data_IF_119085330564
#
_entry.id   IF_119085330564
#
_cell.length_a   1.000
_cell.length_b   1.000
_cell.length_c   1.000
_cell.angle_alpha   90.00
_cell.angle_beta   90.00
_cell.angle_gamma   90.00
#
_symmetry.space_group_name_H-M   'P 1'
#
loop_
_entity.id
_entity.type
_entity.pdbx_description
1 polymer ?
#
# COMPACT_ATOMS: atom_id res chain seq x y z
N UNK A 1 -10.17 21.10 15.10
CA UNK A 1 -9.17 22.45 14.22
C UNK A 1 -8.76 21.48 12.92
N UNK A 2 -9.25 21.79 11.69
CA UNK A 2 -9.13 20.77 10.76
C UNK A 2 -7.41 21.31 9.80
N UNK A 3 -6.96 20.33 9.57
CA UNK A 3 -5.92 20.32 8.45
C UNK A 3 -5.87 19.48 7.37
N UNK A 4 -5.39 19.70 6.29
CA UNK A 4 -4.95 19.74 4.96
C UNK A 4 -3.66 19.26 5.01
N UNK A 5 -3.31 18.18 4.63
CA UNK A 5 -2.17 17.44 4.57
C UNK A 5 -1.42 16.76 3.10
N UNK A 6 -0.73 17.21 2.75
CA UNK A 6 -0.44 16.66 1.48
C UNK A 6 1.26 16.23 1.08
N UNK A 7 1.33 14.83 1.30
CA UNK A 7 2.47 14.44 1.12
C UNK A 7 3.00 13.63 -0.56
N UNK A 8 4.12 14.30 -0.64
CA UNK A 8 4.85 13.43 -1.99
C UNK A 8 5.82 12.98 -2.17
N UNK A 9 5.86 12.07 -3.26
CA UNK A 9 7.10 11.10 -3.21
C UNK A 9 6.29 9.81 -3.98
N UNK A 10 7.49 8.68 -3.66
CA UNK A 10 6.90 7.30 -3.67
C UNK A 10 6.09 7.14 -2.33
N UNK A 11 4.75 7.30 -2.72
CA UNK A 11 3.74 7.29 -1.79
C UNK A 11 2.85 6.36 -1.89
N UNK A 12 2.60 5.67 -3.04
CA UNK A 12 1.56 5.35 -3.70
C UNK A 12 1.76 3.42 -3.68
N UNK A 13 1.56 2.70 -3.66
CA UNK A 13 1.02 1.44 -3.27
C UNK A 13 2.37 0.64 -2.77
N UNK A 14 2.78 1.35 -1.30
CA UNK A 14 3.61 1.32 -0.45
C UNK A 14 2.89 0.82 1.49
N UNK A 15 1.45 0.83 0.83
CA UNK A 15 1.20 0.40 2.03
C UNK A 15 1.02 1.97 2.90
N UNK A 16 0.78 3.38 2.87
CA UNK A 16 0.91 4.75 2.84
C UNK A 16 -0.33 4.92 3.96
N UNK A 17 -1.80 4.48 3.29
CA UNK A 17 -3.05 4.57 3.79
C UNK A 17 -3.37 3.99 5.08
N UNK A 18 -2.89 2.44 4.49
CA UNK A 18 -3.32 2.11 5.86
C UNK A 18 -2.67 2.40 7.22
N UNK A 19 -1.16 2.59 6.85
CA UNK A 19 -0.39 2.99 8.11
C UNK A 19 -0.25 4.63 8.27
N UNK A 20 -1.16 5.24 7.79
CA UNK A 20 -1.69 7.01 8.43
C UNK A 20 -2.89 6.56 9.01
N UNK A 21 -4.10 5.76 8.63
CA UNK A 21 -5.01 5.18 9.42
C UNK A 21 -4.90 4.62 10.91
N UNK A 22 -3.51 3.87 10.72
CA UNK A 22 -3.27 3.56 12.37
C UNK A 22 -2.32 4.19 13.17
N UNK A 23 -1.99 5.24 12.61
CA UNK A 23 -1.46 6.45 13.23
C UNK A 23 -2.63 7.18 14.21
N UNK A 24 -3.39 7.24 13.00
CA UNK A 24 -5.07 8.32 13.44
C UNK A 24 -5.62 7.37 14.47
N UNK A 25 -5.97 5.97 14.37
CA UNK A 25 -7.05 5.61 15.24
C UNK A 25 -5.81 5.68 16.92
N UNK A 26 -4.21 5.23 16.85
CA UNK A 26 -3.55 5.39 18.14
C UNK A 26 -3.54 6.50 18.34
N UNK A 27 -3.97 7.59 18.05
CA UNK A 27 -3.85 9.19 18.65
C UNK A 27 -5.58 9.10 18.82
N UNK A 28 -6.54 8.17 18.99
CA UNK A 28 -7.99 8.81 18.98
C UNK A 28 -8.64 10.05 17.88
N UNK A 29 -8.07 9.78 17.05
CA UNK A 29 -8.79 11.16 15.80
C UNK A 29 -9.85 10.54 15.22
N UNK A 30 -11.12 10.84 15.31
CA UNK A 30 -12.27 10.80 15.30
C UNK A 30 -12.70 10.90 14.07
N UNK A 31 -11.90 11.80 13.75
CA UNK A 31 -12.04 12.05 11.98
C UNK A 31 -10.79 12.62 11.00
N UNK A 32 -10.77 11.61 10.01
CA UNK A 32 -9.59 11.36 9.46
C UNK A 32 -10.06 10.74 8.12
N UNK A 33 -9.38 11.05 7.09
CA UNK A 33 -9.46 10.54 5.47
C UNK A 33 -8.01 10.81 5.05
N UNK A 34 -7.76 10.03 4.19
CA UNK A 34 -6.65 9.73 3.34
C UNK A 34 -6.69 9.30 1.90
N UNK A 35 -6.29 9.64 1.03
CA UNK A 35 -6.69 9.32 -0.43
C UNK A 35 -4.83 9.17 -1.36
N UNK A 36 -4.95 8.62 -2.13
CA UNK A 36 -4.10 8.56 -3.11
C UNK A 36 -4.25 9.62 -4.22
N UNK A 37 -3.50 10.98 -4.59
CA UNK A 37 -4.12 11.34 -5.70
C UNK A 37 -2.76 11.81 -6.74
N UNK A 38 -2.97 12.76 -7.68
CA UNK A 38 -1.67 12.84 -8.52
C UNK A 38 -1.98 14.70 -8.39
N UNK A 39 -0.89 15.47 -8.06
CA UNK A 39 -0.76 16.80 -8.62
C UNK A 39 0.38 17.08 -9.25
N UNK A 40 0.21 17.56 -10.25
CA UNK A 40 1.25 17.91 -11.01
C UNK A 40 2.09 17.40 -11.86
N UNK A 41 1.76 15.94 -11.68
CA UNK A 41 2.07 14.48 -12.50
C UNK A 41 2.55 13.85 -11.31
N UNK A 42 2.83 14.31 -10.38
CA UNK A 42 3.90 13.71 -8.94
C UNK A 42 2.62 12.98 -8.37
N UNK A 43 2.90 11.69 -7.37
CA UNK A 43 2.44 10.98 -6.73
C UNK A 43 2.47 11.57 -5.36
N UNK A 44 0.91 11.90 -5.01
CA UNK A 44 0.93 12.21 -3.33
C UNK A 44 -0.08 11.48 -2.82
N UNK A 45 -0.31 11.55 -1.28
CA UNK A 45 -1.02 11.25 -0.82
C UNK A 45 -1.75 12.52 0.18
N UNK A 46 -2.84 12.66 -0.02
CA UNK A 46 -3.80 13.65 0.38
C UNK A 46 -4.75 13.60 1.51
N UNK A 47 -4.66 13.93 2.63
CA UNK A 47 -5.09 13.59 4.12
C UNK A 47 -5.84 15.05 4.78
N UNK A 48 -7.21 14.52 5.35
CA UNK A 48 -8.03 15.46 5.85
C UNK A 48 -7.85 15.01 7.46
N UNK A 49 -8.01 15.76 7.86
CA UNK A 49 -8.10 15.67 9.87
C UNK A 49 -8.83 16.44 10.48
N UNK A 50 -9.44 16.32 11.23
CA UNK A 50 -10.35 17.40 12.41
C UNK A 50 -10.15 16.57 13.62
N UNK A 51 -9.39 17.07 14.34
CA UNK A 51 -9.41 16.86 15.73
C UNK A 51 -8.58 17.71 16.71
N UNK A 52 -8.09 17.90 18.39
CA UNK A 52 -7.67 18.99 19.24
C UNK A 52 -6.22 19.15 18.54
N UNK A 53 -6.04 20.11 18.44
CA UNK A 53 -4.84 20.81 18.02
C UNK A 53 -3.62 20.04 18.23
N UNK A 54 -3.43 19.28 19.90
CA UNK A 54 -2.36 18.47 20.47
C UNK A 54 -2.18 17.26 19.37
N UNK A 55 -3.28 17.10 19.24
CA UNK A 55 -3.51 15.41 18.16
C UNK A 55 -3.48 15.51 16.86
N UNK A 56 -3.51 16.53 16.28
CA UNK A 56 -3.28 16.83 15.07
C UNK A 56 -1.59 17.12 14.81
N UNK A 57 -1.15 18.13 15.77
CA UNK A 57 0.17 18.07 16.16
C UNK A 57 1.01 17.03 16.24
N UNK A 58 0.60 16.11 17.43
CA UNK A 58 1.44 14.74 17.30
C UNK A 58 1.34 13.62 16.06
N UNK A 59 -0.08 13.66 15.59
CA UNK A 59 0.03 13.05 14.08
C UNK A 59 1.26 13.83 12.90
N UNK A 60 1.28 15.09 12.82
CA UNK A 60 2.23 15.69 11.95
C UNK A 60 3.60 15.62 12.22
N UNK A 61 3.99 15.34 13.17
CA UNK A 61 5.19 14.72 13.87
C UNK A 61 5.69 13.64 13.75
N UNK A 62 4.82 13.33 14.08
CA UNK A 62 4.88 11.35 14.00
C UNK A 62 5.31 11.36 12.05
N UNK A 63 3.83 11.25 11.32
CA UNK A 63 4.27 11.24 9.67
C UNK A 63 5.42 11.66 8.91
N UNK A 64 6.08 12.83 9.73
CA UNK A 64 7.41 13.73 9.28
C UNK A 64 8.53 13.01 9.47
N UNK A 65 8.14 12.15 10.85
CA UNK A 65 9.64 11.33 10.79
C UNK A 65 9.32 9.79 10.37
N UNK A 66 8.23 8.97 10.30
CA UNK A 66 8.23 8.13 9.79
C UNK A 66 7.40 7.19 9.14
N UNK A 67 7.20 6.60 8.10
CA UNK A 67 6.53 6.27 6.82
C UNK A 67 7.05 4.96 6.58
N UNK A 68 6.08 4.03 5.58
CA UNK A 68 6.05 2.86 5.33
C UNK A 68 7.29 2.67 4.79
N UNK A 69 8.13 1.07 4.98
CA UNK A 69 9.92 0.81 4.67
C UNK A 69 10.02 0.97 2.70
N UNK A 70 8.66 1.01 2.22
CA UNK A 70 8.82 0.98 0.68
C UNK A 70 8.60 2.81 0.04
N UNK A 71 8.25 3.27 1.00
CA UNK A 71 8.19 5.18 0.29
C UNK A 71 9.09 5.98 0.38
N UNK A 72 9.01 6.68 -0.06
CA UNK A 72 9.94 8.10 -0.48
C UNK A 72 9.27 8.95 0.04
N UNK A 73 9.67 9.87 0.02
CA UNK A 73 8.76 11.37 0.78
C UNK A 73 9.86 12.47 0.60
N UNK A 74 9.47 13.20 -0.72
CA UNK A 74 9.89 13.95 -1.34
C UNK A 74 9.84 15.76 -0.43
N UNK A 75 8.77 15.59 -0.07
CA UNK A 75 7.76 17.22 0.43
C UNK A 75 6.36 16.67 0.99
N UNK A 76 6.06 17.70 2.06
CA UNK A 76 5.01 17.55 2.93
C UNK A 76 4.30 19.00 3.03
N UNK A 77 3.27 19.13 2.68
CA UNK A 77 2.47 20.50 3.27
C UNK A 77 1.14 20.11 4.28
N UNK A 78 1.04 21.57 4.77
CA UNK A 78 0.39 21.76 5.85
C UNK A 78 -0.47 22.68 5.72
N UNK A 79 -1.85 23.09 5.83
CA UNK A 79 -2.65 23.81 5.74
C UNK A 79 -3.65 23.71 6.24
N UNK A 80 -4.38 24.90 6.33
CA UNK A 80 -5.70 24.75 6.79
C UNK A 80 -6.68 23.96 6.27
N UNK A 81 -8.13 23.83 6.65
CA UNK A 81 -9.03 23.16 5.99
C UNK A 81 -10.38 23.48 6.37
N UNK A 82 -11.06 23.76 5.46
CA UNK A 82 -12.44 24.49 6.10
C UNK A 82 -13.82 23.22 5.66
N UNK A 83 -13.16 22.22 4.88
CA UNK A 83 -14.31 21.34 4.65
C UNK A 83 -14.94 20.04 5.80
N UNK A 84 -15.54 19.49 4.93
CA UNK A 84 -15.54 18.15 6.03
C UNK A 84 -14.88 16.47 5.89
N UNK A 85 -14.81 16.17 6.99
CA UNK A 85 -13.97 15.21 7.33
C UNK A 85 -14.59 14.24 7.68
N UNK A 86 -14.23 12.98 6.92
CA UNK A 86 -15.39 11.98 7.34
C UNK A 86 -14.77 11.10 8.80
N UNK A 87 -15.50 10.66 9.45
CA UNK A 87 -15.45 9.10 10.75
C UNK A 87 -14.76 8.58 10.46
N UNK A 88 -13.21 8.23 11.34
CA UNK A 88 -12.44 7.31 11.23
C UNK A 88 -13.04 6.14 10.52
N UNK A 89 -14.08 5.84 11.65
CA UNK A 89 -14.83 4.28 11.23
C UNK A 89 -15.06 4.37 10.20
N UNK A 90 -15.89 5.75 9.62
CA UNK A 90 -16.11 5.00 8.05
C UNK A 90 -15.21 5.04 6.93
N UNK A 91 -13.88 5.67 7.17
CA UNK A 91 -12.98 5.66 6.32
C UNK A 91 -12.02 4.21 6.39
N UNK A 92 -12.31 3.63 7.61
CA UNK A 92 -11.98 2.16 7.94
C UNK A 92 -12.87 1.11 7.05
N UNK A 93 -14.00 1.50 7.35
CA UNK A 93 -15.03 0.52 6.36
C UNK A 93 -14.90 0.74 4.71
N UNK A 94 -14.32 1.91 4.25
CA UNK A 94 -14.30 2.32 3.03
C UNK A 94 -13.05 1.88 2.44
N UNK A 95 -11.85 1.95 3.11
CA UNK A 95 -10.43 1.69 3.04
C UNK A 95 -10.62 0.13 2.30
N UNK A 96 -10.76 -0.44 3.53
CA UNK A 96 -10.94 -2.38 3.98
C UNK A 96 -11.67 -2.49 2.74
N UNK A 97 -13.17 -1.88 2.03
CA UNK A 97 -13.76 -2.45 1.13
C UNK A 97 -12.79 -2.42 -0.49
N UNK A 98 -12.44 -1.17 -0.53
CA UNK A 98 -11.22 -0.58 -1.60
C UNK A 98 -9.83 -1.64 -1.27
N UNK A 99 -9.46 -1.85 -0.19
CA UNK A 99 -8.65 -3.45 -0.57
C UNK A 99 -8.88 -4.37 -0.38
N UNK A 100 -10.15 -4.83 -0.26
CA UNK A 100 -10.51 -6.03 -0.68
C UNK A 100 -11.08 -6.31 -2.02
N UNK A 101 -11.52 -5.31 -3.01
CA UNK A 101 -11.71 -4.85 -4.08
C UNK A 101 -10.48 -5.07 -5.08
N UNK A 102 -9.00 -4.33 -4.57
CA UNK A 102 -7.75 -4.87 -5.63
C UNK A 102 -7.48 -6.34 -4.76
N UNK A 103 -7.84 -6.69 -3.92
CA UNK A 103 -7.47 -8.48 -3.53
C UNK A 103 -7.89 -9.14 -4.76
N UNK A 104 -9.12 -8.92 -3.86
CA UNK A 104 -10.09 -10.17 -5.68
C UNK A 104 -9.49 -10.19 -7.10
N UNK A 105 -9.41 -8.48 -7.33
CA UNK A 105 -9.13 -7.71 -8.85
C UNK A 105 -7.51 -8.99 -9.41
N UNK A 106 -6.99 -8.07 -8.60
CA UNK A 106 -5.11 -8.67 -8.60
C UNK A 106 -5.02 -10.27 -8.06
N UNK A 107 -5.73 -10.78 -7.05
CA UNK A 107 -5.64 -12.08 -6.73
C UNK A 107 -5.98 -13.17 -7.61
N UNK A 108 -7.01 -13.14 -8.47
CA UNK A 108 -7.35 -14.14 -9.57
C UNK A 108 -6.27 -13.68 -10.69
N UNK A 109 -5.93 -12.72 -11.16
CA UNK A 109 -4.64 -12.67 -12.40
C UNK A 109 -3.79 -13.36 -11.70
N UNK A 110 -3.18 -13.25 -10.52
CA UNK A 110 -1.91 -13.85 -9.21
C UNK A 110 -1.82 -15.39 -9.57
N UNK A 111 -3.17 -16.21 -9.50
CA UNK A 111 -3.42 -17.51 -9.59
C UNK A 111 -2.91 -17.75 -11.04
N UNK A 112 -3.41 -17.23 -12.10
CA UNK A 112 -3.54 -17.67 -13.74
C UNK A 112 -2.31 -17.31 -13.80
N UNK A 113 -1.12 -16.24 -13.59
CA UNK A 113 0.22 -16.28 -13.73
C UNK A 113 0.89 -17.04 -12.88
N UNK A 114 -0.02 -17.86 -11.29
CA UNK A 114 1.16 -19.39 -10.86
C UNK A 114 0.80 -20.29 -11.42
N UNK A 115 -0.40 -20.70 -12.48
CA UNK A 115 -0.70 -21.56 -13.12
C UNK A 115 0.76 -21.59 -14.31
N UNK A 116 0.55 -21.05 -14.80
CA UNK A 116 1.35 -20.85 -15.94
C UNK A 116 3.14 -21.12 -15.56
N UNK A 117 3.17 -20.18 -14.33
CA UNK A 117 4.61 -20.67 -14.33
C UNK A 117 4.61 -21.77 -13.77
N UNK A 118 3.55 -22.75 -13.08
CA UNK A 118 3.91 -23.82 -12.28
C UNK A 118 3.62 -25.10 -13.99
N UNK A 119 3.51 -24.84 -14.93
CA UNK A 119 3.44 -25.54 -16.22
C UNK A 119 5.01 -25.69 -16.54
N UNK A 120 5.29 -24.15 -17.08
CA UNK A 120 6.67 -23.88 -17.16
C UNK A 120 7.60 -24.88 -16.69
N UNK A 121 7.69 -24.78 -15.16
CA UNK A 121 8.56 -25.14 -14.44
C UNK A 121 8.20 -26.56 -14.65
N UNK A 122 7.47 -27.65 -14.54
CA UNK A 122 7.15 -29.25 -14.61
C UNK A 122 7.30 -29.52 -16.29
N UNK A 123 7.39 -28.56 -17.17
CA UNK A 123 7.80 -28.50 -18.48
C UNK A 123 9.29 -28.83 -17.99
N UNK A 124 10.53 -28.17 -17.94
CA UNK A 124 11.62 -27.88 -17.09
C UNK A 124 12.27 -28.95 -16.78
N UNK A 125 11.21 -29.53 -15.79
CA UNK A 125 11.70 -31.07 -15.10
C UNK A 125 11.54 -31.90 -15.80
N UNK A 126 10.94 -32.24 -16.29
CA UNK A 126 10.53 -32.83 -17.96
C UNK A 126 12.25 -33.53 -18.50
N UNK A 127 12.46 -32.25 -18.97
CA UNK A 127 13.50 -31.88 -19.31
C UNK A 127 14.64 -32.52 -19.15
N UNK A 128 14.84 -32.08 -17.51
CA UNK A 128 15.79 -32.09 -16.71
C UNK A 128 15.85 -34.12 -16.30
N UNK A 129 14.90 -34.36 -16.22
CA UNK A 129 14.63 -35.93 -15.39
C UNK A 129 15.06 -36.92 -17.08
N UNK A 130 14.88 -36.34 -18.29
CA UNK A 130 15.31 -36.68 -19.71
C UNK A 130 16.60 -36.96 -19.63
N UNK A 131 17.51 -35.44 -19.64
CA UNK A 131 19.20 -35.79 -19.32
C UNK A 131 19.68 -36.20 -18.72
N UNK A 132 19.23 -36.53 -17.57
CA UNK A 132 19.33 -37.17 -16.35
C UNK A 132 19.38 -39.23 -16.86
N UNK A 133 18.54 -39.68 -16.71
CA UNK A 133 18.16 -40.93 -17.25
C UNK A 133 19.10 -41.35 -18.47
N UNK A 134 19.72 -40.39 -19.43
CA UNK A 134 20.30 -40.01 -20.48
C UNK A 134 22.10 -40.71 -20.21
N UNK A 135 22.07 -39.82 -19.01
CA UNK A 135 23.55 -39.46 -18.58
C UNK A 135 23.59 -40.83 -17.80
N UNK A 136 22.79 -41.81 -16.73
CA UNK A 136 22.67 -42.80 -16.60
C UNK A 136 23.51 -43.87 -17.47
N UNK A 137 22.19 -43.86 -18.30
CA UNK A 137 22.51 -44.93 -19.66
C UNK A 137 24.12 -44.71 -20.15
N UNK A 138 24.62 -43.62 -20.06
CA UNK A 138 26.07 -43.80 -21.03
C UNK A 138 26.97 -44.18 -19.46
N UNK A 139 27.21 -44.05 -18.30
CA UNK A 139 27.52 -44.68 -17.37
C UNK A 139 28.07 -45.99 -17.44
N UNK A 140 26.91 -46.58 -18.19
CA UNK A 140 26.47 -48.28 -17.84
C UNK A 140 27.03 -48.89 -18.69
N UNK A 141 27.79 -48.13 -20.11
CA UNK A 141 28.36 -48.39 -21.11
C UNK A 141 29.71 -48.69 -21.21
#
# INVERSE_FOLDING_TARGET
MKKRVVIFGRVQNVGYRPFLLGIAEGLGIEYFFADNTIINERQAVHIMIDSSQDRVDSFIGIISSKYPENASVDEVKVEDYSGNVMKTESYYRYLTAMQLHKIATFGGIMIEKQDDTVREVRAVGTKVDLVGRRWMLLELN
#
